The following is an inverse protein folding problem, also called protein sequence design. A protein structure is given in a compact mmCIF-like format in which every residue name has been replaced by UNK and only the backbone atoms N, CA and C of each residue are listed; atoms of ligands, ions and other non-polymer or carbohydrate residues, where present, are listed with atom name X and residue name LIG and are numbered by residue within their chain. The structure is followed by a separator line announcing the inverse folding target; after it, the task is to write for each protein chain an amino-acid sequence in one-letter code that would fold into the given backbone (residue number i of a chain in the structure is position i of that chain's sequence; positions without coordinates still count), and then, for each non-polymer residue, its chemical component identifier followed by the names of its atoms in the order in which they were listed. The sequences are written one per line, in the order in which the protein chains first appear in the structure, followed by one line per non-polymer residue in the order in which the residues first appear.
data_IF_174724668468
#
_entry.id   IF_174724668468
#
_cell.length_a   1.000
_cell.length_b   1.000
_cell.length_c   1.000
_cell.angle_alpha   90.00
_cell.angle_beta   90.00
_cell.angle_gamma   90.00
#
_symmetry.space_group_name_H-M   'P 1'
#
loop_
_entity.id
_entity.type
_entity.pdbx_description
1 polymer ?
#
# COMPACT_ATOMS: atom_id res chain seq x y z
N UNK A 1 3.96 -51.84 44.91
CA UNK A 1 4.19 -50.38 44.96
C UNK A 1 4.36 -50.17 43.21
N UNK A 2 3.57 -48.87 42.89
CA UNK A 2 3.61 -48.68 41.67
C UNK A 2 4.67 -47.47 41.15
N UNK A 3 4.91 -47.92 39.79
CA UNK A 3 5.83 -46.97 39.36
C UNK A 3 5.69 -45.87 38.89
N UNK A 4 6.22 -44.28 39.20
CA UNK A 4 5.97 -43.13 38.74
C UNK A 4 5.64 -43.13 37.36
N UNK A 5 4.52 -42.77 37.10
CA UNK A 5 4.08 -42.35 35.47
C UNK A 5 5.48 -40.83 34.84
N UNK A 6 6.00 -41.54 33.89
CA UNK A 6 6.56 -40.14 33.08
C UNK A 6 5.79 -39.15 32.61
N UNK A 7 5.77 -37.88 32.87
CA UNK A 7 5.08 -36.74 32.43
C UNK A 7 5.67 -36.40 30.52
N UNK A 8 4.76 -36.27 29.76
CA UNK A 8 4.85 -36.17 28.58
C UNK A 8 4.89 -34.67 28.14
N UNK A 9 6.04 -34.31 27.54
CA UNK A 9 6.26 -32.80 26.92
C UNK A 9 4.71 -32.31 26.32
N UNK A 10 4.20 -31.49 26.62
CA UNK A 10 3.15 -30.85 26.04
C UNK A 10 3.49 -29.49 25.74
N UNK A 11 2.88 -29.27 24.57
CA UNK A 11 3.48 -27.62 23.82
C UNK A 11 4.53 -27.88 22.91
N UNK A 12 4.46 -28.33 21.67
CA UNK A 12 5.31 -28.04 20.61
C UNK A 12 3.99 -26.76 20.06
N UNK A 13 4.82 -25.92 20.24
CA UNK A 13 4.36 -24.26 19.64
C UNK A 13 4.16 -24.29 18.23
N UNK A 14 3.35 -24.85 17.41
CA UNK A 14 3.51 -24.53 16.08
C UNK A 14 3.34 -23.15 15.25
N UNK A 15 4.57 -22.63 15.29
CA UNK A 15 5.21 -21.60 13.88
C UNK A 15 4.90 -22.17 12.67
N UNK A 16 3.65 -21.43 13.14
CA UNK A 16 2.70 -21.09 11.44
C UNK A 16 3.05 -19.94 11.05
N UNK A 17 4.44 -20.29 9.86
CA UNK A 17 4.59 -18.95 8.73
C UNK A 17 3.51 -18.76 8.05
N UNK A 18 2.70 -18.25 8.47
CA UNK A 18 2.03 -17.31 7.63
C UNK A 18 2.12 -16.87 6.19
N UNK A 19 2.77 -17.31 5.55
CA UNK A 19 2.87 -17.01 4.03
C UNK A 19 1.58 -16.25 3.86
N UNK A 20 1.33 -14.84 4.18
CA UNK A 20 0.17 -14.06 3.66
C UNK A 20 0.63 -13.47 2.66
N UNK A 21 0.77 -14.37 1.40
CA UNK A 21 0.39 -13.96 -0.44
C UNK A 21 -1.20 -14.02 -0.65
N UNK A 22 -1.41 -13.26 -0.08
CA UNK A 22 -2.83 -13.27 -0.88
C UNK A 22 -2.54 -12.02 -2.01
N UNK A 23 -2.83 -12.66 -3.28
CA UNK A 23 -2.61 -11.65 -4.15
C UNK A 23 -3.47 -10.96 -4.34
N UNK A 24 -2.63 -9.48 -4.31
CA UNK A 24 -3.92 -8.34 -4.46
C UNK A 24 -4.28 -8.44 -5.83
N UNK A 25 -5.77 -7.97 -6.06
CA UNK A 25 -6.82 -7.97 -7.05
C UNK A 25 -5.84 -6.88 -7.72
N UNK A 26 -5.25 -7.37 -9.13
CA UNK A 26 -5.00 -6.90 -9.98
C UNK A 26 -5.67 -5.25 -10.30
N UNK A 27 -5.23 -4.07 -9.56
CA UNK A 27 -5.76 -3.45 -9.98
C UNK A 27 -4.85 -2.28 -11.25
N UNK A 28 -6.12 -2.17 -12.13
CA UNK A 28 -5.77 -0.68 -13.28
C UNK A 28 -6.38 0.49 -13.41
N UNK A 29 -6.01 1.16 -13.55
CA UNK A 29 -6.66 2.79 -13.61
C UNK A 29 -5.76 3.39 -15.14
N UNK A 30 -6.71 3.49 -16.05
CA UNK A 30 -6.58 4.28 -17.18
C UNK A 30 -7.52 5.78 -17.37
N UNK A 31 -6.72 6.49 -17.59
CA UNK A 31 -7.20 8.21 -18.33
C UNK A 31 -6.88 8.15 -19.84
N UNK A 32 -8.02 8.57 -20.20
CA UNK A 32 -7.83 9.14 -21.34
C UNK A 32 -8.72 10.90 -21.59
N UNK A 33 -8.08 11.73 -22.16
CA UNK A 33 -9.24 13.09 -22.20
C UNK A 33 -8.07 14.35 -22.92
N UNK A 34 -8.90 14.28 -23.80
CA UNK A 34 -8.42 15.18 -24.83
C UNK A 34 -9.35 16.28 -25.13
N UNK A 35 -9.03 17.24 -25.47
CA UNK A 35 -9.84 18.76 -25.65
C UNK A 35 -9.40 19.46 -26.72
N UNK A 36 -10.14 19.57 -27.90
CA UNK A 36 -9.77 20.41 -29.17
C UNK A 36 -11.07 21.69 -29.20
N UNK A 37 -10.88 22.64 -29.58
CA UNK A 37 -11.38 24.03 -30.03
C UNK A 37 -11.69 23.90 -31.64
N UNK A 38 -12.59 23.31 -32.62
CA UNK A 38 -12.86 23.63 -33.65
C UNK A 38 -12.82 25.24 -33.66
N UNK A 39 -12.72 25.50 -34.71
CA UNK A 39 -12.98 26.68 -35.32
C UNK A 39 -13.38 26.90 -36.35
N UNK A 40 -14.73 27.50 -36.45
CA UNK A 40 -15.34 27.11 -37.86
C UNK A 40 -15.06 28.36 -38.58
N UNK A 41 -14.62 27.95 -39.66
CA UNK A 41 -13.66 29.05 -40.79
C UNK A 41 -15.23 29.67 -41.68
N UNK A 42 -15.94 29.50 -41.83
CA UNK A 42 -17.38 30.44 -41.81
C UNK A 42 -17.91 31.74 -40.65
N UNK A 43 -17.02 31.61 -39.48
CA UNK A 43 -17.62 32.49 -38.86
C UNK A 43 -18.68 32.08 -37.65
N UNK A 44 -19.08 31.06 -37.73
CA UNK A 44 -20.30 30.48 -36.39
C UNK A 44 -19.07 30.13 -35.21
N UNK A 45 -19.96 30.31 -34.23
CA UNK A 45 -19.13 30.33 -33.04
C UNK A 45 -18.69 28.90 -32.83
N UNK A 46 -16.99 29.48 -32.23
CA UNK A 46 -16.09 27.87 -32.03
C UNK A 46 -16.64 26.43 -31.12
N UNK A 47 -16.32 25.67 -31.64
CA UNK A 47 -17.17 24.56 -31.01
C UNK A 47 -15.88 23.97 -29.82
N UNK A 48 -16.10 23.33 -28.88
CA UNK A 48 -15.64 22.85 -28.08
C UNK A 48 -15.91 20.98 -27.73
N UNK A 49 -15.19 20.34 -28.28
CA UNK A 49 -15.24 18.83 -28.23
C UNK A 49 -13.75 18.53 -26.87
N UNK A 50 -14.57 17.57 -26.26
CA UNK A 50 -13.88 16.81 -25.67
C UNK A 50 -14.14 15.13 -26.38
N UNK A 51 -12.94 14.04 -25.94
CA UNK A 51 -12.84 12.90 -26.18
C UNK A 51 -12.28 12.18 -24.93
N UNK A 52 -12.90 11.26 -24.25
CA UNK A 52 -12.68 10.48 -23.03
C UNK A 52 -12.59 8.88 -22.97
N UNK A 53 -12.97 8.93 -24.35
CA UNK A 53 -12.15 7.21 -24.74
C UNK A 53 -11.78 7.51 -26.61
N UNK A 54 -11.05 6.34 -26.45
CA UNK A 54 -10.44 6.65 -27.91
C UNK A 54 -11.47 6.63 -29.25
N UNK A 55 -12.73 6.37 -29.31
CA UNK A 55 -13.50 6.25 -30.22
C UNK A 55 -14.79 7.35 -30.11
N UNK A 56 -14.79 8.13 -29.31
CA UNK A 56 -16.00 9.27 -29.25
C UNK A 56 -15.41 10.44 -28.76
N UNK A 57 -15.92 11.74 -29.87
CA UNK A 57 -15.17 13.02 -29.90
C UNK A 57 -17.86 13.21 -29.60
N UNK A 58 -17.03 14.15 -28.72
CA UNK A 58 -18.72 14.60 -28.30
C UNK A 58 -18.51 16.57 -27.87
N UNK A 59 -19.34 17.20 -28.95
CA UNK A 59 -19.48 18.56 -28.75
C UNK A 59 -19.48 19.04 -27.07
N UNK A 60 -19.39 19.96 -26.55
CA UNK A 60 -19.71 19.71 -25.11
C UNK A 60 -19.31 21.56 -24.90
N UNK A 61 -19.78 21.89 -24.02
CA UNK A 61 -19.57 23.34 -22.97
C UNK A 61 -18.55 23.09 -22.35
N UNK A 62 -17.45 24.39 -21.72
CA UNK A 62 -17.06 24.92 -21.01
C UNK A 62 -16.99 23.89 -19.67
N UNK A 63 -18.48 24.59 -19.01
CA UNK A 63 -18.34 23.83 -17.54
C UNK A 63 -18.18 22.50 -17.33
N UNK A 64 -18.91 21.54 -18.56
CA UNK A 64 -18.75 20.17 -18.29
C UNK A 64 -17.20 19.42 -18.24
N UNK A 65 -16.26 20.55 -19.89
CA UNK A 65 -15.05 20.47 -19.92
C UNK A 65 -13.78 20.27 -18.16
N UNK A 66 -14.26 21.43 -17.83
CA UNK A 66 -14.14 21.41 -16.25
C UNK A 66 -14.26 20.51 -14.96
N UNK A 67 -15.19 19.97 -15.48
CA UNK A 67 -15.69 18.55 -14.82
C UNK A 67 -14.55 17.56 -15.01
N UNK A 68 -14.64 17.11 -16.23
CA UNK A 68 -14.17 16.16 -16.85
C UNK A 68 -12.45 16.56 -16.01
N UNK A 69 -11.73 17.74 -16.29
CA UNK A 69 -10.53 18.10 -15.67
C UNK A 69 -10.53 17.34 -14.11
N UNK A 70 -11.44 17.75 -13.66
CA UNK A 70 -11.37 17.88 -11.70
C UNK A 70 -11.67 16.09 -11.84
N UNK A 71 -12.39 15.56 -12.44
CA UNK A 71 -12.42 13.83 -12.77
C UNK A 71 -11.17 13.46 -13.10
N UNK A 72 -10.51 13.93 -14.34
CA UNK A 72 -9.04 13.23 -14.27
C UNK A 72 -8.20 13.60 -13.15
N UNK A 73 -8.20 14.53 -11.98
CA UNK A 73 -7.07 14.92 -11.65
C UNK A 73 -7.41 13.97 -10.39
N UNK A 74 -8.52 13.45 -9.84
CA UNK A 74 -9.00 12.38 -9.03
C UNK A 74 -8.83 11.47 -9.51
N UNK A 75 -8.31 11.24 -11.09
CA UNK A 75 -7.76 9.56 -11.62
C UNK A 75 -6.37 9.69 -11.47
N UNK A 76 -5.54 10.97 -11.77
CA UNK A 76 -4.01 11.00 -11.61
C UNK A 76 -3.65 10.56 -10.30
N UNK A 77 -4.40 11.66 -8.99
CA UNK A 77 -4.12 11.17 -7.55
C UNK A 77 -4.22 9.95 -7.18
N UNK A 78 -5.05 9.07 -7.68
CA UNK A 78 -5.56 7.74 -7.50
C UNK A 78 -3.78 6.76 -8.30
N UNK A 79 -3.53 7.18 -9.39
CA UNK A 79 -2.60 6.54 -10.09
C UNK A 79 -1.24 6.59 -9.59
N UNK A 80 -0.92 7.62 -8.98
CA UNK A 80 0.32 8.17 -8.27
C UNK A 80 0.17 7.46 -7.06
N UNK A 81 -0.88 7.50 -6.44
CA UNK A 81 -1.19 6.97 -5.04
C UNK A 81 -0.80 4.80 -5.54
N UNK A 82 -0.86 4.33 -6.29
CA UNK A 82 -1.01 3.11 -6.48
C UNK A 82 0.58 2.64 -7.03
N UNK A 83 1.53 3.48 -7.85
CA UNK A 83 2.80 3.97 -7.72
C UNK A 83 3.49 3.87 -6.75
N UNK A 84 2.83 4.69 -6.05
CA UNK A 84 3.57 5.00 -4.70
C UNK A 84 3.28 3.93 -3.59
N UNK A 85 2.67 3.06 -3.34
CA UNK A 85 1.81 1.97 -2.91
C UNK A 85 2.59 0.91 -3.44
N UNK A 86 3.25 0.39 -4.91
CA UNK A 86 4.18 -0.11 -5.57
C UNK A 86 5.46 -0.30 -5.06
N UNK A 87 6.15 0.87 -5.65
CA UNK A 87 7.44 1.27 -4.85
C UNK A 87 7.70 1.11 -3.73
N UNK A 88 6.66 1.47 -2.61
CA UNK A 88 6.79 1.23 -1.38
C UNK A 88 7.14 -0.47 -0.88
N UNK A 89 5.97 -1.25 -1.40
CA UNK A 89 6.10 -2.79 -1.42
C UNK A 89 7.79 -3.48 -2.05
N UNK A 90 7.92 -2.92 -2.83
CA UNK A 90 8.86 -3.97 -3.73
C UNK A 90 10.11 -2.94 -3.01
N UNK A 91 10.57 -1.61 -2.34
CA UNK A 91 11.39 -1.26 -1.60
C UNK A 91 11.45 -1.79 -0.55
N UNK A 92 10.29 -2.17 0.37
CA UNK A 92 10.44 -3.11 1.78
C UNK A 92 10.96 -4.26 1.74
N UNK A 93 10.23 -5.08 0.54
CA UNK A 93 11.01 -6.40 0.01
C UNK A 93 12.48 -6.48 -0.13
N UNK A 94 13.13 -5.26 -0.76
CA UNK A 94 14.80 -5.27 -1.10
C UNK A 94 15.16 -4.74 1.03
N UNK A 95 14.41 -3.94 1.66
CA UNK A 95 14.97 -3.67 2.88
C UNK A 95 15.25 -5.18 3.38
N UNK A 96 14.08 -5.65 3.66
CA UNK A 96 13.46 -7.18 4.32
C UNK A 96 14.49 -8.52 4.12
N UNK A 97 14.95 -8.21 2.73
CA UNK A 97 16.04 -9.51 2.13
C UNK A 97 17.16 -8.54 2.69
N UNK A 98 18.04 -7.44 2.65
CA UNK A 98 18.88 -6.75 2.41
C UNK A 98 19.45 -7.10 4.06
N UNK A 99 18.18 -6.56 5.43
CA UNK A 99 18.04 -6.83 6.27
C UNK A 99 18.38 -8.00 6.91
N UNK A 100 17.86 -9.17 6.70
CA UNK A 100 17.18 -10.31 7.02
C UNK A 100 16.30 -10.21 7.83
N UNK A 101 15.33 -9.38 7.79
CA UNK A 101 14.10 -9.27 8.79
C UNK A 101 13.32 -10.03 8.31
N UNK A 102 12.78 -10.02 9.62
CA UNK A 102 11.22 -10.84 9.82
C UNK A 102 10.14 -9.93 10.05
N UNK A 103 9.06 -9.64 9.48
CA UNK A 103 7.98 -8.65 8.86
C UNK A 103 6.99 -9.55 9.57
N UNK A 104 6.07 -9.31 10.92
CA UNK A 104 5.08 -9.71 11.18
C UNK A 104 4.11 -8.41 10.81
N UNK A 105 2.31 -9.38 10.56
CA UNK A 105 1.38 -8.59 10.53
C UNK A 105 0.55 -8.58 11.67
N UNK A 106 0.41 -7.64 12.54
CA UNK A 106 -0.42 -7.73 13.66
C UNK A 106 -1.65 -7.19 13.58
N UNK A 107 -2.56 -8.05 14.30
CA UNK A 107 -3.97 -7.03 14.28
C UNK A 107 -4.02 -6.57 16.26
N UNK A 108 -3.67 -5.21 15.28
CA UNK A 108 -3.97 -4.43 16.79
C UNK A 108 -5.15 -3.87 16.88
N UNK A 109 -6.31 -4.37 16.86
CA UNK A 109 -7.81 -3.94 16.72
C UNK A 109 -7.95 -4.44 18.60
N UNK A 110 -7.13 -5.09 19.33
CA UNK A 110 -7.39 -5.27 20.47
C UNK A 110 -6.62 -4.02 21.58
N UNK A 111 -5.65 -3.64 20.55
CA UNK A 111 -4.96 -2.83 21.47
C UNK A 111 -5.97 -1.58 22.22
N UNK A 112 -5.54 -1.07 23.05
CA UNK A 112 -6.30 -0.12 23.96
C UNK A 112 -6.22 1.68 23.11
N UNK A 113 -7.44 1.93 22.90
CA UNK A 113 -7.80 3.09 21.97
C UNK A 113 -6.34 4.07 21.83
N UNK A 114 -6.14 4.83 23.44
CA UNK A 114 -5.05 5.63 23.13
C UNK A 114 -3.79 5.12 22.64
N UNK A 115 -3.66 3.76 22.34
CA UNK A 115 -2.45 2.96 21.62
C UNK A 115 -2.89 2.41 20.22
N UNK A 116 -3.65 2.59 19.93
CA UNK A 116 -4.19 1.77 18.50
C UNK A 116 -3.63 2.45 17.53
N UNK A 117 -3.91 4.26 17.74
CA UNK A 117 -3.88 5.32 16.38
C UNK A 117 -2.17 5.37 16.32
N UNK A 118 -1.41 5.16 17.49
CA UNK A 118 -0.02 5.73 17.82
C UNK A 118 0.84 4.34 17.76
N UNK A 119 0.36 3.02 17.71
CA UNK A 119 1.07 2.40 17.05
C UNK A 119 1.38 2.06 16.07
N UNK A 120 2.80 2.41 15.24
CA UNK A 120 3.40 2.14 14.09
C UNK A 120 4.01 1.09 13.75
N UNK A 121 4.62 0.66 14.10
CA UNK A 121 5.71 -0.36 14.12
C UNK A 121 6.84 -0.75 15.43
N UNK A 122 7.04 -2.05 15.91
CA UNK A 122 8.01 -2.19 16.65
C UNK A 122 9.02 -3.10 15.79
N UNK A 123 10.09 -3.14 16.54
CA UNK A 123 11.41 -3.75 16.16
C UNK A 123 12.08 -4.39 17.32
N UNK A 124 12.16 -5.83 17.79
CA UNK A 124 12.78 -6.27 18.27
C UNK A 124 14.37 -7.36 17.90
N UNK A 125 15.21 -7.79 18.32
CA UNK A 125 16.01 -8.45 18.42
C UNK A 125 15.92 -9.82 19.17
N UNK A 126 15.74 -11.24 18.46
CA UNK A 126 15.62 -12.46 19.48
C UNK A 126 16.30 -12.98 19.93
N UNK A 127 16.11 -13.87 20.43
CA UNK A 127 17.21 -14.48 21.69
C UNK A 127 17.93 -15.53 20.44
N UNK A 128 17.50 -15.46 19.12
CA UNK A 128 18.52 -16.65 18.18
C UNK A 128 19.23 -15.50 17.27
N UNK A 129 19.26 -14.57 17.23
CA UNK A 129 19.69 -13.32 16.73
C UNK A 129 19.16 -12.93 15.63
N UNK A 130 18.26 -13.18 15.20
CA UNK A 130 16.99 -12.84 14.04
C UNK A 130 16.07 -11.46 14.59
N UNK A 131 16.11 -10.51 13.32
CA UNK A 131 15.50 -9.21 14.41
C UNK A 131 14.08 -9.05 13.40
N UNK A 132 13.05 -9.39 13.95
CA UNK A 132 11.76 -8.93 14.02
C UNK A 132 11.12 -7.56 13.69
N UNK A 133 10.40 -7.54 12.79
CA UNK A 133 9.63 -5.98 13.22
C UNK A 133 7.91 -6.11 12.43
N UNK A 134 7.25 -5.77 13.35
CA UNK A 134 6.12 -6.04 14.03
C UNK A 134 5.46 -4.63 13.02
N UNK A 135 4.76 -4.38 12.44
CA UNK A 135 3.31 -3.87 11.60
C UNK A 135 1.82 -4.01 11.97
N UNK A 136 1.16 -2.74 12.01
CA UNK A 136 -0.12 -3.34 12.02
C UNK A 136 -0.57 -4.09 10.93
N UNK A 137 -1.84 -4.95 10.79
CA UNK A 137 -2.39 -5.50 9.53
C UNK A 137 -2.84 -4.95 8.94
N UNK A 138 -2.66 -4.50 7.41
CA UNK A 138 -3.56 -3.12 6.72
C UNK A 138 -2.93 -2.41 6.52
N UNK A 139 -1.89 -1.79 7.44
CA UNK A 139 -1.43 -0.69 7.26
C UNK A 139 -1.13 -0.43 5.82
N UNK A 140 -1.24 1.02 5.52
CA UNK A 140 -0.60 1.74 4.46
C UNK A 140 0.57 1.63 3.76
N UNK A 141 1.07 0.92 2.81
CA UNK A 141 2.29 0.37 2.56
C UNK A 141 3.54 1.33 2.23
N UNK A 142 3.25 3.04 2.12
CA UNK A 142 4.23 3.54 2.10
C UNK A 142 4.33 3.67 3.52
N UNK A 143 3.41 4.30 4.93
CA UNK A 143 3.52 4.26 5.72
C UNK A 143 4.46 3.20 6.56
N UNK A 144 3.76 1.89 6.10
CA UNK A 144 4.76 1.08 6.92
C UNK A 144 6.52 0.68 6.33
N UNK A 145 6.53 1.00 5.15
CA UNK A 145 7.90 0.92 4.71
C UNK A 145 8.68 2.21 5.17
N UNK A 146 7.98 3.57 5.31
CA UNK A 146 8.62 4.23 6.57
C UNK A 146 9.08 4.46 7.51
N UNK A 147 7.92 3.63 8.42
CA UNK A 147 7.95 3.11 9.47
C UNK A 147 8.88 2.17 9.98
N UNK A 148 9.31 0.94 9.14
CA UNK A 148 10.43 0.26 9.18
C UNK A 148 11.89 1.06 8.83
N UNK A 149 11.77 1.59 8.06
CA UNK A 149 13.02 2.72 7.60
C UNK A 149 13.80 3.47 8.66
N UNK A 150 12.68 4.16 9.64
CA UNK A 150 12.93 4.73 10.90
C UNK A 150 13.35 3.67 11.96
N UNK A 151 12.54 2.98 11.93
CA UNK A 151 13.29 1.71 12.72
C UNK A 151 14.24 1.48 12.35
N UNK A 152 14.71 0.93 11.68
CA UNK A 152 16.38 0.76 11.26
C UNK A 152 17.38 2.00 11.43
N UNK A 153 17.03 3.03 11.24
CA UNK A 153 18.00 4.24 11.77
C UNK A 153 18.38 4.27 13.02
N UNK A 154 17.07 4.43 13.90
CA UNK A 154 16.77 4.49 15.35
C UNK A 154 17.44 3.40 16.01
N UNK A 155 17.57 1.87 15.69
CA UNK A 155 17.72 0.72 16.85
C UNK A 155 18.97 0.12 16.51
N UNK A 156 19.67 1.09 15.93
CA UNK A 156 21.11 0.54 14.91
C UNK A 156 20.94 -1.16 14.45
N UNK A 157 19.98 -1.09 13.93
CA UNK A 157 19.83 -2.35 13.34
C UNK A 157 20.27 -2.58 11.77
N UNK A 158 20.65 -0.98 10.87
CA UNK A 158 21.54 -1.20 9.65
C UNK A 158 22.77 -1.91 10.36
N UNK A 159 23.82 -2.04 11.33
CA UNK A 159 24.68 -2.63 11.06
C UNK A 159 25.32 -4.26 11.45
#
# INVERSE_FOLDING_TARGET
MPRPATPAPDSAVQVRIAESTRPTPERCIRLVLEVEIFQDPDGDPDSLVVTTDELACEPTVPARVHSYINDARAKLDQMERLVNEHEAQDTLRAIVEEHQLLVEEWDIANLDAKWRDKFVAFAALLDDGRRVVVVPLGQDPVRRLGAVVELLGKTGLAA
#
